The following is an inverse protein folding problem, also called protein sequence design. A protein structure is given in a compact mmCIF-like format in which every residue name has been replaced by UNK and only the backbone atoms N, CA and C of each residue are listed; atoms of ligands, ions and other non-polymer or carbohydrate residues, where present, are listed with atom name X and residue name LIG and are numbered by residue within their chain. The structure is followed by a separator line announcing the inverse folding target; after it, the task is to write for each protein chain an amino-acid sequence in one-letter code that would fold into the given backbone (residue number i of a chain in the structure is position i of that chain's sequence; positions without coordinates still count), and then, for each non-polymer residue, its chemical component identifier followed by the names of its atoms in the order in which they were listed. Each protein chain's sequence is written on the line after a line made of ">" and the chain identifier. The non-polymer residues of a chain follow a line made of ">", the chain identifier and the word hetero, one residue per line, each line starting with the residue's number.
data_IF_788014505165
#
_entry.id   IF_788014505165
#
_cell.length_a   1.000
_cell.length_b   1.000
_cell.length_c   1.000
_cell.angle_alpha   90.00
_cell.angle_beta   90.00
_cell.angle_gamma   90.00
#
_symmetry.space_group_name_H-M   'P 1'
#
loop_
_entity.id
_entity.type
_entity.pdbx_description
1 polymer ?
#
# COMPACT_ATOMS: atom_id res chain seq x y z
N UNK A 1 9.17 -1.59 11.61
CA UNK A 1 9.31 -1.89 10.67
C UNK A 1 11.26 -1.69 10.47
N UNK A 2 11.81 -2.50 9.74
CA UNK A 2 13.26 -2.35 9.71
C UNK A 2 13.88 -1.55 8.94
N UNK A 3 15.07 -0.45 9.35
CA UNK A 3 15.35 0.16 8.51
C UNK A 3 14.85 0.51 7.33
N UNK A 4 14.09 1.70 7.38
CA UNK A 4 13.60 1.76 5.58
C UNK A 4 14.58 2.25 5.01
N UNK A 5 15.52 3.02 5.63
CA UNK A 5 16.77 3.37 4.04
C UNK A 5 17.49 2.06 3.73
N UNK A 6 18.01 1.09 5.09
CA UNK A 6 18.49 -0.19 4.57
C UNK A 6 17.68 -0.89 3.21
N UNK A 7 16.38 -0.66 3.44
CA UNK A 7 15.05 -1.19 2.32
C UNK A 7 15.04 -0.52 1.40
N UNK A 8 15.38 0.56 0.96
CA UNK A 8 15.78 1.67 -0.20
C UNK A 8 13.52 1.99 -0.35
N UNK A 9 13.13 2.11 1.07
CA UNK A 9 11.56 2.04 1.00
C UNK A 9 11.67 3.59 0.64
N UNK A 10 10.42 4.51 -0.26
CA UNK A 10 10.56 5.82 -0.53
C UNK A 10 9.28 6.74 0.81
N UNK A 11 10.01 6.67 1.96
CA UNK A 11 9.80 7.04 3.22
C UNK A 11 9.04 8.41 3.54
N UNK A 12 10.46 8.75 3.12
CA UNK A 12 11.02 10.62 3.11
C UNK A 12 9.91 10.77 2.15
N UNK A 13 9.59 11.10 0.87
CA UNK A 13 9.34 11.29 0.05
C UNK A 13 7.36 10.85 0.53
N UNK A 14 6.72 9.80 1.13
CA UNK A 14 5.66 9.44 1.95
C UNK A 14 5.27 10.72 3.18
N UNK A 15 6.62 10.80 3.77
CA UNK A 15 6.58 11.51 4.67
C UNK A 15 5.85 13.08 4.51
N UNK A 16 7.14 13.60 3.40
CA UNK A 16 6.59 14.71 3.02
C UNK A 16 5.24 14.89 2.37
N UNK A 17 4.43 14.15 1.90
CA UNK A 17 3.30 14.05 1.64
C UNK A 17 2.03 14.29 2.69
N UNK A 18 2.55 13.20 3.77
CA UNK A 18 2.01 13.40 4.74
C UNK A 18 1.48 14.60 6.20
N UNK A 19 3.06 15.07 6.06
CA UNK A 19 3.11 16.53 6.71
C UNK A 19 2.86 17.69 5.68
N UNK A 20 2.53 17.45 4.77
CA UNK A 20 1.80 18.36 3.87
C UNK A 20 0.13 18.33 3.69
N UNK A 21 -0.44 17.07 4.19
CA UNK A 21 -2.22 16.91 3.69
C UNK A 21 -2.87 17.19 5.09
N UNK A 22 -1.39 16.34 6.49
CA UNK A 22 -2.36 15.98 7.75
C UNK A 22 -1.81 17.19 8.41
N UNK A 23 -2.99 17.71 9.43
CA UNK A 23 -2.81 18.45 10.49
C UNK A 23 -2.05 17.93 11.74
N UNK A 24 -1.91 16.35 11.92
CA UNK A 24 -0.97 15.74 12.71
C UNK A 24 -0.61 14.37 11.66
N UNK A 25 0.71 14.13 11.92
CA UNK A 25 1.62 12.99 11.79
C UNK A 25 2.00 11.91 12.43
N UNK A 26 1.60 11.11 13.15
CA UNK A 26 1.85 9.93 14.21
C UNK A 26 2.81 8.78 13.82
N UNK A 27 3.89 8.61 14.07
CA UNK A 27 4.75 7.94 13.34
C UNK A 27 4.96 6.63 14.41
N UNK A 28 5.15 5.41 14.02
CA UNK A 28 4.42 4.43 14.63
C UNK A 28 5.47 2.98 14.17
N UNK A 29 6.17 2.11 15.03
CA UNK A 29 6.97 1.20 14.30
C UNK A 29 8.33 1.25 14.05
N UNK A 30 8.54 2.17 14.65
CA UNK A 30 10.08 2.50 14.66
C UNK A 30 11.55 1.51 14.85
N UNK A 31 10.78 0.89 16.11
CA UNK A 31 11.51 -0.49 16.40
C UNK A 31 11.24 -1.69 15.78
N UNK A 32 10.82 -1.92 15.13
CA UNK A 32 9.87 -3.72 14.53
C UNK A 32 11.80 -3.98 14.36
N UNK A 33 10.98 -5.56 14.76
CA UNK A 33 11.99 -6.33 14.72
C UNK A 33 12.45 -7.02 13.63
N UNK A 34 13.44 -7.43 13.08
CA UNK A 34 14.23 -8.01 12.12
C UNK A 34 12.86 -9.31 11.60
N UNK A 35 12.86 -10.21 12.50
CA UNK A 35 12.18 -11.30 12.53
C UNK A 35 10.69 -10.79 13.50
N UNK A 36 9.81 -10.49 13.07
CA UNK A 36 8.72 -9.96 13.55
C UNK A 36 7.55 -10.98 13.84
N UNK A 37 6.79 -10.58 14.64
CA UNK A 37 5.56 -11.44 14.99
C UNK A 37 4.21 -10.56 13.86
N UNK A 38 3.23 -11.86 13.60
CA UNK A 38 2.72 -11.26 12.51
C UNK A 38 1.70 -10.50 12.81
N UNK A 39 1.08 -10.53 14.18
CA UNK A 39 0.13 -9.64 15.15
C UNK A 39 0.95 -8.27 15.70
N UNK A 40 2.54 -8.38 15.42
CA UNK A 40 3.06 -6.84 15.82
C UNK A 40 2.52 -5.99 14.95
N UNK A 41 2.02 -6.67 13.30
CA UNK A 41 1.59 -5.66 12.73
C UNK A 41 0.41 -4.75 12.97
N UNK A 42 -0.80 -5.63 13.53
CA UNK A 42 -2.12 -4.91 13.97
C UNK A 42 -1.61 -4.02 15.22
N UNK A 43 -0.67 -4.21 16.18
CA UNK A 43 -0.28 -3.46 17.32
C UNK A 43 0.13 -2.35 16.67
N UNK A 44 1.40 -1.92 16.35
CA UNK A 44 1.64 -1.17 15.51
C UNK A 44 0.89 -0.06 14.89
N UNK A 45 -0.01 -0.39 14.32
CA UNK A 45 -1.18 0.17 13.76
C UNK A 45 -2.10 0.66 14.65
N UNK A 46 -2.78 -0.10 15.81
CA UNK A 46 -3.19 0.28 16.69
C UNK A 46 -2.70 1.23 17.48
N UNK A 47 -1.01 0.97 18.07
CA UNK A 47 -0.60 2.65 18.69
C UNK A 47 -0.51 3.50 17.81
N UNK A 48 -0.60 3.76 16.59
CA UNK A 48 -0.91 5.11 15.57
C UNK A 48 -2.15 5.79 15.64
N UNK A 49 -2.88 4.30 15.89
CA UNK A 49 -4.66 5.34 15.87
C UNK A 49 -4.82 5.77 16.92
N UNK A 50 -4.66 4.79 18.18
CA UNK A 50 -4.42 5.05 20.00
C UNK A 50 -3.68 6.95 20.28
N UNK A 51 -2.85 7.19 19.08
CA UNK A 51 -1.93 7.95 19.61
C UNK A 51 -2.48 9.38 18.79
N UNK A 52 -2.88 9.21 17.48
CA UNK A 52 -3.59 10.39 17.03
C UNK A 52 -4.87 10.67 17.83
N UNK A 53 -5.10 12.80 17.19
CA UNK A 53 -5.74 13.53 18.34
C UNK A 53 -6.74 14.21 17.41
N UNK A 54 -6.74 14.07 15.77
CA UNK A 54 -7.94 14.64 15.01
C UNK A 54 -8.98 13.69 14.77
N UNK A 55 -10.06 14.70 14.73
CA UNK A 55 -11.30 13.59 14.24
C UNK A 55 -11.15 12.40 13.18
N UNK A 56 -10.55 12.66 12.21
CA UNK A 56 -9.97 11.51 11.24
C UNK A 56 -8.57 11.32 11.17
N UNK A 57 -8.43 9.63 11.23
CA UNK A 57 -7.42 9.23 11.44
C UNK A 57 -7.02 8.21 10.01
N UNK A 58 -5.82 8.57 9.53
CA UNK A 58 -5.60 7.91 8.26
C UNK A 58 -4.55 6.88 8.33
N UNK A 59 -4.29 5.31 7.98
CA UNK A 59 -3.31 5.09 8.54
C UNK A 59 -2.86 4.41 7.29
N UNK A 60 -1.30 4.49 6.78
CA UNK A 60 -0.64 4.77 5.77
C UNK A 60 1.06 4.04 6.22
N UNK A 61 0.94 3.67 4.66
CA UNK A 61 2.51 2.87 5.04
C UNK A 61 3.56 3.60 4.58
N UNK A 62 5.06 3.93 4.72
CA UNK A 62 6.05 4.68 4.35
C UNK A 62 6.21 4.28 2.82
N UNK A 63 5.72 3.74 2.14
CA UNK A 63 5.70 3.48 0.28
C UNK A 63 4.36 4.01 -0.22
N UNK A 64 3.11 4.76 0.21
CA UNK A 64 2.24 4.95 0.03
C UNK A 64 2.23 6.67 0.16
N UNK A 65 1.22 7.14 -0.96
CA UNK A 65 0.92 8.83 -0.64
C UNK A 65 -0.50 8.66 -1.36
N UNK A 66 -0.86 10.02 -1.38
CA UNK A 66 -1.57 10.75 -2.05
C UNK A 66 -0.78 11.45 -3.08
N UNK A 67 -1.79 11.70 -3.85
CA UNK A 67 -1.72 12.96 -5.16
C UNK A 67 -1.53 14.83 -4.91
N UNK A 68 -1.04 15.46 -4.64
CA UNK A 68 -1.23 16.88 -3.58
C UNK A 68 -2.60 17.65 -4.31
N UNK A 69 -3.29 17.00 -5.48
CA UNK A 69 -4.05 17.88 -6.31
C UNK A 69 -5.51 16.85 -5.40
N UNK A 70 -5.13 15.93 -4.90
CA UNK A 70 -6.07 15.55 -4.28
C UNK A 70 -6.80 15.86 -2.86
N UNK A 71 -5.87 16.95 -2.19
CA UNK A 71 -6.18 17.00 -0.68
C UNK A 71 -7.11 17.96 -0.47
N UNK A 72 -7.67 18.91 -1.32
CA UNK A 72 -9.07 19.82 -1.23
C UNK A 72 -10.29 18.89 -1.19
N UNK A 73 -10.00 17.89 -2.23
CA UNK A 73 -11.63 16.78 -2.59
C UNK A 73 -11.48 16.02 -1.55
N UNK A 74 -9.94 15.42 -0.86
CA UNK A 74 -9.73 14.41 0.26
C UNK A 74 -10.90 15.21 1.65
N UNK A 75 -10.16 16.39 1.93
CA UNK A 75 -10.84 17.31 3.07
C UNK A 75 -12.15 17.78 2.98
N UNK A 76 -13.09 17.70 1.87
CA UNK A 76 -14.22 17.68 1.29
C UNK A 76 -14.76 16.43 1.37
N UNK A 77 -14.30 15.57 1.29
CA UNK A 77 -15.60 14.46 1.22
C UNK A 77 -15.16 13.91 3.12
N UNK A 78 -14.30 14.50 3.51
CA UNK A 78 -13.88 14.09 5.39
C UNK A 78 -15.65 14.42 5.72
N UNK A 79 -15.53 15.83 5.44
CA UNK A 79 -17.02 16.96 5.78
C UNK A 79 -17.97 16.13 5.71
N UNK A 80 -18.33 16.26 4.29
CA UNK A 80 -19.42 15.94 3.72
C UNK A 80 -19.92 13.92 3.98
N UNK A 81 -18.71 12.89 4.24
CA UNK A 81 -18.84 11.94 5.41
C UNK A 81 -18.63 11.66 6.85
N UNK A 82 -18.64 12.97 7.01
CA UNK A 82 -18.64 13.29 8.66
C UNK A 82 -19.32 12.29 9.84
N UNK A 83 -20.69 11.89 9.64
CA UNK A 83 -21.40 10.85 10.09
C UNK A 83 -20.92 9.07 9.90
N UNK A 84 -20.04 9.28 8.60
CA UNK A 84 -19.55 7.65 8.20
C UNK A 84 -18.64 6.97 9.23
N UNK A 85 -18.24 5.74 9.60
CA UNK A 85 -17.26 5.24 10.09
C UNK A 85 -16.01 5.53 9.48
N UNK A 86 -15.76 4.85 8.23
CA UNK A 86 -14.79 5.44 7.46
C UNK A 86 -14.81 5.56 6.02
N UNK A 87 -13.97 5.94 5.57
CA UNK A 87 -13.69 6.11 3.83
C UNK A 87 -12.99 5.52 3.35
N UNK A 88 -13.41 4.12 2.00
CA UNK A 88 -12.69 3.79 1.15
C UNK A 88 -11.98 4.58 0.28
N UNK A 89 -10.73 4.34 -0.05
CA UNK A 89 -10.15 4.98 -0.91
C UNK A 89 -9.41 3.66 -1.98
N UNK A 90 -9.35 4.22 -3.46
CA UNK A 90 -9.27 3.37 -4.85
C UNK A 90 -7.20 3.19 -4.48
N UNK A 91 -6.57 1.83 -4.64
CA UNK A 91 -5.29 1.56 -4.59
C UNK A 91 -4.66 1.48 -5.99
N UNK A 92 -3.41 2.71 -5.99
CA UNK A 92 -3.43 2.26 -7.91
C UNK A 92 -1.76 1.67 -7.27
N UNK A 93 -1.91 0.45 -7.89
CA UNK A 93 -0.40 -0.38 -7.76
C UNK A 93 0.32 -0.20 -8.33
N UNK A 94 1.42 0.48 -8.38
CA UNK A 94 2.73 1.06 -9.14
C UNK A 94 4.01 -0.23 -9.34
N UNK A 95 4.37 -0.74 -10.15
CA UNK A 95 5.10 -1.75 -10.41
C UNK A 95 6.52 -0.91 -11.33
N UNK A 96 5.69 -0.37 -12.03
CA UNK A 96 6.60 0.44 -13.24
C UNK A 96 5.96 1.67 -13.20
N UNK A 97 7.08 3.34 -13.45
CA UNK A 97 6.43 4.65 -13.35
C UNK A 97 5.68 4.84 -14.35
N UNK A 98 5.88 4.27 -15.72
CA UNK A 98 4.72 4.25 -16.81
C UNK A 98 3.31 3.63 -16.83
N UNK A 99 3.02 3.02 -15.82
CA UNK A 99 1.80 2.23 -15.64
C UNK A 99 1.04 1.57 -13.99
N UNK A 100 -0.06 1.80 -13.99
CA UNK A 100 -0.72 1.57 -12.90
C UNK A 100 -1.81 0.62 -13.28
N UNK A 101 -2.46 0.17 -12.51
CA UNK A 101 -3.20 -0.89 -12.15
C UNK A 101 -4.29 -0.42 -11.10
N UNK A 102 -5.55 -0.24 -11.27
CA UNK A 102 -6.41 -0.12 -10.07
C UNK A 102 -6.24 -1.21 -9.07
N UNK A 103 -6.12 -1.54 -8.14
CA UNK A 103 -5.83 -3.18 -7.60
C UNK A 103 -7.57 -3.15 -6.43
N UNK A 104 -7.74 -2.47 -6.03
CA UNK A 104 -8.59 -2.64 -4.65
C UNK A 104 -9.20 -1.30 -4.08
N UNK A 105 -10.27 -1.42 -3.32
CA UNK A 105 -10.36 -0.35 -2.31
C UNK A 105 -9.69 -0.60 -0.67
N UNK A 106 -9.24 0.23 -0.64
CA UNK A 106 -8.73 0.19 1.21
C UNK A 106 -9.27 1.29 2.00
N UNK A 107 -9.90 0.56 3.22
CA UNK A 107 -10.35 1.39 3.92
C UNK A 107 -9.26 2.19 4.93
N UNK A 108 -9.07 3.25 4.26
CA UNK A 108 -7.70 4.33 4.92
C UNK A 108 -8.07 5.29 6.26
N UNK A 109 -9.25 6.22 5.86
CA UNK A 109 -9.49 6.74 6.92
C UNK A 109 -10.42 6.51 8.00
N UNK A 110 -10.45 6.96 8.88
CA UNK A 110 -11.09 6.16 9.90
C UNK A 110 -11.78 7.33 10.91
N UNK A 111 -13.00 7.19 10.96
CA UNK A 111 -13.78 8.70 11.96
C UNK A 111 -13.33 7.99 13.17
N UNK A 112 -12.46 8.48 13.81
CA UNK A 112 -12.16 8.28 15.05
C UNK A 112 -12.50 9.45 16.16
N UNK A 113 -13.17 10.26 15.88
CA UNK A 113 -14.40 10.72 16.66
C UNK A 113 -15.25 10.51 17.16
N UNK A 114 -16.28 10.14 16.19
CA UNK A 114 -17.43 9.21 16.40
C UNK A 114 -17.44 8.19 17.14
N UNK A 115 -15.88 7.37 16.33
CA UNK A 115 -15.90 5.49 16.28
C UNK A 115 -14.50 5.02 17.36
N UNK A 116 -14.27 6.51 18.46
CA UNK A 116 -12.86 5.83 18.87
C UNK A 116 -12.59 4.58 19.34
N UNK A 117 -13.49 3.26 19.69
CA UNK A 117 -13.63 2.08 19.60
C UNK A 117 -12.75 1.28 18.16
N UNK A 118 -12.60 2.12 17.18
CA UNK A 118 -12.24 1.39 16.21
C UNK A 118 -10.76 0.35 16.77
N UNK A 119 -10.40 -1.00 16.16
CA UNK A 119 -9.78 -2.04 16.37
C UNK A 119 -9.31 -2.76 15.11
N UNK A 120 -7.80 -1.79 14.93
CA UNK A 120 -7.11 -2.38 13.51
C UNK A 120 -6.66 -4.26 13.90
N UNK A 121 -7.57 -4.75 12.98
CA UNK A 121 -7.18 -6.08 13.39
C UNK A 121 -6.67 -6.68 12.00
N UNK A 122 -6.08 -8.02 11.81
CA UNK A 122 -5.44 -8.36 10.42
C UNK A 122 -3.78 -8.20 10.65
N UNK A 123 -3.38 -8.74 9.46
CA UNK A 123 -2.06 -8.54 9.28
C UNK A 123 -1.83 -8.81 8.03
N UNK A 124 -0.44 -7.92 7.36
CA UNK A 124 0.20 -8.09 6.32
C UNK A 124 -0.63 -7.04 5.34
N UNK A 125 -0.80 -6.75 3.51
CA UNK A 125 -1.33 -5.66 3.28
C UNK A 125 -2.46 -5.20 3.52
N UNK A 126 -3.36 -5.70 3.99
CA UNK A 126 -5.01 -5.09 3.82
C UNK A 126 -5.24 -5.37 5.59
N UNK A 127 -5.16 -4.51 6.73
CA UNK A 127 -5.68 -4.11 7.65
C UNK A 127 -7.23 -3.79 7.56
N UNK A 128 -7.84 -4.70 8.17
CA UNK A 128 -9.02 -4.67 8.85
C UNK A 128 -9.55 -4.37 9.78
N UNK A 129 -10.17 -3.02 9.56
CA UNK A 129 -10.60 -2.24 10.88
C UNK A 129 -11.59 -3.08 11.39
N UNK A 130 -12.37 -2.88 12.37
CA UNK A 130 -13.74 -3.22 13.42
C UNK A 130 -14.16 -2.13 14.19
N UNK A 131 -15.32 -2.26 14.22
CA UNK A 131 -16.02 -1.61 15.57
C UNK A 131 -16.96 -2.78 16.20
N UNK A 132 -16.76 -2.50 17.60
CA UNK A 132 -17.08 -3.56 18.41
C UNK A 132 -16.68 -5.22 17.74
N UNK A 133 -15.71 -5.73 17.39
CA UNK A 133 -15.81 -7.36 16.31
C UNK A 133 -15.98 -6.95 14.97
N UNK A 134 -16.85 -5.98 14.92
CA UNK A 134 -17.75 -6.09 13.62
C UNK A 134 -17.01 -5.40 12.37
N UNK A 135 -15.98 -6.59 10.97
CA UNK A 135 -16.32 -5.86 9.99
C UNK A 135 -16.28 -4.30 9.54
N UNK A 136 -15.71 -3.62 9.32
CA UNK A 136 -16.04 -2.04 8.57
C UNK A 136 -15.81 -2.71 6.99
N UNK A 137 -16.70 -2.89 6.57
CA UNK A 137 -16.67 -3.33 5.02
C UNK A 137 -16.85 -2.03 3.88
N UNK A 138 -15.95 -2.83 3.05
CA UNK A 138 -15.89 -1.26 2.06
C UNK A 138 -17.43 -1.47 1.31
N UNK A 139 -18.05 -2.34 1.10
CA UNK A 139 -19.67 -1.81 1.04
C UNK A 139 -20.71 -1.34 1.15
N UNK A 140 -20.35 -1.06 2.44
CA UNK A 140 -21.09 -0.68 3.44
C UNK A 140 -20.58 1.03 3.87
N UNK A 141 -19.23 1.66 3.52
CA UNK A 141 -18.80 3.14 3.44
C UNK A 141 -18.86 4.14 2.25
N UNK A 142 -18.45 4.86 2.38
CA UNK A 142 -18.26 5.92 1.43
C UNK A 142 -16.93 5.53 0.59
N UNK A 143 -16.88 5.45 -0.79
CA UNK A 143 -15.84 5.41 -1.15
C UNK A 143 -15.38 7.33 -2.30
N UNK A 144 -14.07 7.25 -2.07
CA UNK A 144 -13.98 8.10 -2.39
C UNK A 144 -12.88 8.12 -4.03
N UNK A 145 -13.22 8.95 -4.95
CA UNK A 145 -12.13 8.64 -5.94
C UNK A 145 -10.81 8.74 -6.15
N UNK A 146 -10.58 9.85 -4.66
CA UNK A 146 -9.00 10.11 -4.77
C UNK A 146 -8.28 8.76 -4.46
N UNK A 147 -7.17 8.65 -5.56
CA UNK A 147 -6.02 7.53 -5.35
C UNK A 147 -5.37 7.11 -4.08
N UNK A 148 -5.19 6.12 -3.18
CA UNK A 148 -3.42 6.06 -2.73
C UNK A 148 -2.74 5.24 -3.67
N UNK A 149 -1.81 6.22 -3.89
CA UNK A 149 -0.71 5.85 -4.58
C UNK A 149 0.47 4.63 -3.93
N UNK A 150 0.39 3.22 -4.29
CA UNK A 150 1.52 2.58 -4.05
C UNK A 150 2.78 2.11 -4.83
N UNK A 151 3.84 2.55 -4.13
CA UNK A 151 4.93 2.17 -4.76
C UNK A 151 5.83 1.14 -3.90
N UNK A 152 5.30 0.14 -3.95
CA UNK A 152 5.78 -1.07 -3.23
C UNK A 152 6.41 -1.83 -4.23
N UNK A 153 8.05 -1.72 -3.31
CA UNK A 153 9.42 -2.80 -4.06
C UNK A 153 10.13 -1.68 -5.35
N UNK A 154 9.44 -0.52 -5.75
CA UNK A 154 9.77 0.00 -6.59
C UNK A 154 11.03 0.19 -7.01
N UNK A 155 11.84 0.93 -5.58
CA UNK A 155 13.35 1.35 -5.43
C UNK A 155 14.07 0.12 -4.92
N UNK A 156 13.71 -0.86 -4.51
CA UNK A 156 14.66 -2.01 -4.41
C UNK A 156 15.43 -3.05 -5.13
N UNK A 157 16.01 -3.24 -4.21
CA UNK A 157 16.91 -4.38 -5.09
C UNK A 157 16.41 -5.97 -5.43
N UNK A 158 17.03 -6.52 -5.63
CA UNK A 158 16.81 -8.10 -6.05
C UNK A 158 16.82 -8.33 -4.34
N UNK A 159 17.95 -8.42 -4.20
CA UNK A 159 18.21 -8.96 -2.46
C UNK A 159 17.69 -8.02 -1.91
N UNK A 160 17.32 -7.01 -1.57
CA UNK A 160 16.37 -6.49 -0.60
C UNK A 160 15.34 -7.20 -1.08
N UNK A 161 14.51 -7.58 -1.88
CA UNK A 161 13.40 -8.08 -2.47
C UNK A 161 13.45 -9.56 -1.81
N UNK A 162 14.25 -10.34 -1.85
CA UNK A 162 14.76 -11.53 -1.77
C UNK A 162 14.60 -11.51 -0.30
N UNK A 163 15.14 -11.23 0.97
CA UNK A 163 15.22 -11.20 2.39
C UNK A 163 13.82 -10.57 2.87
N UNK A 164 13.40 -9.32 2.15
CA UNK A 164 11.79 -8.77 2.54
C UNK A 164 11.11 -9.78 2.60
N UNK A 165 11.10 -10.72 1.48
CA UNK A 165 9.85 -11.59 1.27
C UNK A 165 10.00 -13.11 2.21
N UNK A 166 11.12 -13.63 2.22
CA UNK A 166 11.67 -14.12 3.18
C UNK A 166 11.13 -14.34 4.30
N UNK A 167 10.97 -13.15 5.22
CA UNK A 167 10.99 -12.70 6.28
C UNK A 167 9.62 -12.49 6.32
N UNK A 168 9.06 -12.09 5.38
CA UNK A 168 7.51 -12.02 5.49
C UNK A 168 6.92 -13.56 5.48
N UNK A 169 7.66 -14.58 4.27
CA UNK A 169 7.00 -15.69 4.31
C UNK A 169 7.56 -16.38 6.07
N UNK A 170 8.32 -16.30 6.67
CA UNK A 170 8.84 -16.89 8.34
C UNK A 170 7.79 -16.30 9.11
N UNK A 171 7.66 -15.13 8.94
CA UNK A 171 6.24 -14.44 9.74
C UNK A 171 4.86 -15.18 9.54
N UNK A 172 4.40 -15.14 8.30
CA UNK A 172 3.14 -15.89 7.85
C UNK A 172 3.47 -17.16 7.96
N UNK A 173 4.24 -18.27 8.00
CA UNK A 173 4.61 -19.61 8.84
C UNK A 173 4.54 -19.80 10.47
N UNK A 174 4.90 -19.03 10.57
CA UNK A 174 5.19 -18.94 12.40
C UNK A 174 3.60 -18.70 12.80
N UNK A 175 2.83 -17.71 12.75
CA UNK A 175 1.56 -17.24 12.61
C UNK A 175 0.23 -18.40 12.39
N UNK A 176 0.23 -18.35 10.91
CA UNK A 176 -0.53 -19.31 10.06
C UNK A 176 -0.15 -21.13 10.09
N UNK A 177 0.81 -21.44 10.41
CA UNK A 177 1.31 -22.51 10.39
C UNK A 177 1.13 -23.52 8.30
N UNK A 178 1.15 -22.32 7.49
CA UNK A 178 1.33 -22.90 6.51
C UNK A 178 2.57 -21.40 5.55
N UNK A 179 2.78 -21.77 4.32
CA UNK A 179 3.40 -20.71 3.68
C UNK A 179 2.44 -19.55 2.52
N UNK A 180 1.19 -19.65 2.39
CA UNK A 180 0.21 -18.93 2.05
C UNK A 180 0.47 -18.55 0.67
N UNK A 181 1.15 -19.28 -0.03
CA UNK A 181 1.83 -19.33 -1.26
C UNK A 181 2.85 -18.29 -1.68
N UNK A 182 3.56 -18.38 -0.21
CA UNK A 182 4.82 -17.31 -0.11
C UNK A 182 5.78 -18.00 -0.57
N UNK A 183 5.87 -19.49 -1.59
CA UNK A 183 6.94 -20.25 -2.26
C UNK A 183 7.75 -21.14 -0.84
N UNK A 184 8.73 -20.33 0.02
CA UNK A 184 9.48 -21.08 0.68
C UNK A 184 10.15 -20.04 2.14
N UNK A 185 10.76 -20.06 3.43
CA UNK A 185 11.01 -19.36 3.66
C UNK A 185 12.83 -18.62 3.71
N UNK A 186 13.47 -19.37 2.40
CA UNK A 186 14.71 -18.90 2.04
C UNK A 186 14.16 -17.93 1.09
N UNK A 187 15.39 -17.07 0.85
CA UNK A 187 15.54 -16.17 -0.07
C UNK A 187 15.12 -16.22 -1.44
N UNK A 188 15.49 -17.05 -2.32
CA UNK A 188 15.49 -17.48 -3.26
C UNK A 188 13.83 -17.89 -3.67
N UNK A 189 13.62 -18.97 -2.99
CA UNK A 189 11.94 -19.65 -3.15
C UNK A 189 10.79 -18.37 -2.76
N UNK A 190 11.08 -17.75 -1.56
CA UNK A 190 10.17 -16.66 -1.43
C UNK A 190 10.13 -15.29 -2.40
N UNK A 191 11.25 -14.86 -3.47
CA UNK A 191 11.41 -14.18 -4.23
C UNK A 191 10.69 -14.61 -5.39
N UNK A 192 10.93 -16.07 -5.89
CA UNK A 192 10.24 -16.38 -7.11
C UNK A 192 9.05 -17.00 -7.21
N UNK A 193 8.51 -16.85 -5.76
CA UNK A 193 6.83 -16.88 -5.44
C UNK A 193 6.35 -15.56 -5.81
N UNK A 194 6.72 -14.32 -4.89
CA UNK A 194 7.02 -13.10 -5.85
C UNK A 194 7.15 -12.55 -6.77
N UNK A 195 7.69 -12.65 -7.42
CA UNK A 195 8.19 -12.48 -8.76
C UNK A 195 6.92 -13.02 -9.97
N UNK A 196 6.24 -14.70 -9.66
CA UNK A 196 5.64 -14.88 -10.01
C UNK A 196 4.10 -14.11 -10.15
N UNK A 197 3.82 -14.23 -8.46
CA UNK A 197 2.63 -13.22 -8.46
C UNK A 197 2.46 -11.97 -9.20
N UNK A 198 3.77 -10.98 -9.01
CA UNK A 198 3.94 -9.70 -9.34
C UNK A 198 3.84 -10.11 -11.11
N UNK A 199 4.42 -10.91 -11.99
CA UNK A 199 4.15 -11.13 -13.07
C UNK A 199 3.17 -11.18 -13.37
N UNK A 200 2.00 -12.33 -12.87
CA UNK A 200 0.68 -12.45 -12.53
C UNK A 200 -0.31 -10.78 -12.85
N UNK A 201 0.27 -10.36 -12.03
CA UNK A 201 -0.83 -9.07 -11.38
C UNK A 201 -0.50 -7.65 -12.84
N UNK A 202 0.80 -8.17 -13.16
CA UNK A 202 1.27 -6.54 -13.77
C UNK A 202 0.50 -6.90 -15.66
N UNK A 203 0.42 -8.18 -15.68
CA UNK A 203 -0.72 -8.32 -17.09
C UNK A 203 -2.26 -7.08 -17.03
N UNK A 204 -2.26 -6.58 -15.73
CA UNK A 204 -3.48 -5.93 -15.32
C UNK A 204 -3.20 -4.36 -15.46
N UNK A 205 -1.49 -4.32 -15.06
CA UNK A 205 -1.37 -3.19 -15.36
C UNK A 205 -1.00 -2.11 -16.77
N UNK A 206 -2.42 -1.71 -17.39
CA UNK A 206 -2.77 -1.13 -18.63
C UNK A 206 -2.38 0.00 -19.14
N UNK A 207 -2.89 1.04 -17.86
CA UNK A 207 -3.46 2.07 -17.59
C UNK A 207 -2.18 2.99 -17.59
N UNK A 208 -1.78 3.93 -18.45
CA UNK A 208 -0.62 4.76 -18.23
C UNK A 208 -0.59 5.89 -17.54
N UNK A 209 0.92 5.93 -17.41
CA UNK A 209 1.30 7.27 -16.59
C UNK A 209 2.58 8.23 -17.37
N UNK A 210 2.63 9.44 -17.03
CA UNK A 210 3.83 9.98 -17.42
C UNK A 210 4.88 9.85 -16.15
N UNK A 211 5.44 10.42 -16.28
CA UNK A 211 6.43 10.96 -14.86
C UNK A 211 5.28 12.44 -14.36
N UNK A 212 5.25 13.13 -14.79
CA UNK A 212 4.58 13.81 -14.36
C UNK A 212 2.90 14.17 -13.85
N UNK A 213 2.32 12.71 -14.11
CA UNK A 213 1.33 12.35 -13.55
C UNK A 213 1.37 11.59 -12.07
N UNK A 214 2.38 11.77 -11.76
CA UNK A 214 2.76 11.17 -10.23
C UNK A 214 2.31 11.84 -9.34
N UNK A 215 2.26 11.81 -8.03
CA UNK A 215 2.44 13.29 -6.98
C UNK A 215 3.93 13.80 -7.25
N UNK A 216 4.00 14.71 -6.71
CA UNK A 216 5.09 15.78 -6.86
C UNK A 216 6.04 15.20 -5.74
N UNK A 217 6.47 14.54 -5.03
CA UNK A 217 6.84 14.11 -3.87
C UNK A 217 8.55 13.11 -3.96
N UNK A 218 7.19 11.93 -5.22
CA UNK A 218 7.74 10.78 -5.82
C UNK A 218 8.89 10.97 -7.07
N UNK A 219 8.71 11.89 -8.14
CA UNK A 219 8.79 12.38 -9.30
C UNK A 219 10.51 12.24 -9.04
N UNK A 220 11.04 12.83 -8.36
CA UNK A 220 12.76 12.66 -8.81
C UNK A 220 13.11 11.47 -8.37
N UNK A 221 12.94 10.92 -7.15
CA UNK A 221 12.98 9.69 -7.01
C UNK A 221 12.73 8.47 -8.33
N UNK A 222 11.40 9.08 -8.85
CA UNK A 222 11.47 7.94 -10.28
C UNK A 222 11.89 8.18 -11.65
N UNK A 223 12.71 9.19 -11.50
CA UNK A 223 13.97 9.81 -12.45
C UNK A 223 14.70 9.52 -12.00
N UNK A 224 15.70 8.72 -10.78
CA UNK A 224 17.12 8.18 -10.54
C UNK A 224 16.68 6.55 -10.38
N UNK A 225 15.64 5.97 -10.90
CA UNK A 225 15.73 4.48 -11.25
C UNK A 225 16.38 4.21 -12.21
N UNK A 226 17.29 3.02 -11.79
CA UNK A 226 18.36 2.35 -13.08
C UNK A 226 18.70 0.95 -12.99
N UNK A 227 18.68 -0.02 -13.72
CA UNK A 227 18.56 -1.35 -13.75
C UNK A 227 18.90 -2.31 -12.41
N UNK A 228 19.37 -1.60 -11.27
CA UNK A 228 19.56 -2.62 -10.08
C UNK A 228 18.33 -2.20 -8.99
N UNK A 229 17.14 -1.68 -9.82
CA UNK A 229 16.24 -1.08 -8.78
C UNK A 229 14.80 -2.34 -9.59
N UNK A 230 13.87 -2.85 -8.92
CA UNK A 230 12.89 -3.51 -9.41
C UNK A 230 11.61 -2.48 -10.59
N UNK A 231 12.00 -1.29 -10.33
CA UNK A 231 10.55 -0.41 -10.47
C UNK A 231 11.39 0.20 -12.40
N UNK A 232 12.60 0.25 -12.31
CA UNK A 232 12.99 0.66 -14.09
C UNK A 232 12.51 -0.44 -15.14
N UNK A 233 12.85 -2.10 -14.90
CA UNK A 233 12.40 -2.71 -15.75
C UNK A 233 11.51 -4.28 -15.19
N UNK A 234 11.75 -4.54 -13.80
CA UNK A 234 11.20 -5.77 -12.97
C UNK A 234 12.15 -6.52 -13.65
N UNK A 235 13.93 -6.13 -13.35
CA UNK A 235 14.90 -7.32 -13.40
C UNK A 235 15.11 -7.10 -15.10
N UNK A 236 14.50 -6.95 -16.18
CA UNK A 236 14.19 -7.44 -17.32
C UNK A 236 13.19 -8.57 -17.76
N UNK A 237 11.55 -8.23 -16.88
CA UNK A 237 10.42 -8.98 -17.40
C UNK A 237 9.56 -8.02 -17.82
N UNK A 238 9.98 -6.69 -17.69
CA UNK A 238 8.80 -6.10 -17.98
C UNK A 238 8.40 -6.22 -19.60
N UNK A 239 9.05 -6.32 -20.31
CA UNK A 239 8.68 -6.68 -21.68
C UNK A 239 8.28 -7.77 -22.04
N UNK A 240 8.37 -8.97 -21.38
CA UNK A 240 8.09 -9.91 -21.77
C UNK A 240 6.82 -10.55 -21.43
N UNK A 241 5.94 -9.66 -20.32
CA UNK A 241 4.13 -9.84 -19.87
C UNK A 241 3.74 -9.68 -21.20
N UNK A 242 2.69 -10.36 -21.72
CA UNK A 242 2.21 -10.43 -22.41
C UNK A 242 0.30 -10.56 -22.09
N UNK A 243 -0.29 -9.23 -22.60
CA UNK A 243 -1.67 -8.51 -22.26
C UNK A 243 -2.35 -9.11 -23.44
N UNK A 244 -3.87 -9.27 -23.29
CA UNK A 244 -4.66 -9.48 -24.24
C UNK A 244 -5.75 -8.56 -23.66
N UNK A 245 -7.22 -8.61 -24.35
CA UNK A 245 -8.34 -8.03 -24.68
C UNK A 245 -8.85 -7.65 -23.18
N UNK A 246 -8.67 -9.36 -22.43
CA UNK A 246 -9.06 -9.20 -21.16
C UNK A 246 -8.45 -8.95 -19.90
N UNK A 247 -7.35 -8.23 -20.52
CA UNK A 247 -6.50 -7.78 -19.38
C UNK A 247 -7.00 -6.50 -19.54
N UNK A 248 -7.04 -6.22 -20.26
CA UNK A 248 -7.46 -4.08 -21.01
C UNK A 248 -8.87 -4.19 -20.09
N UNK A 249 -10.07 -5.24 -20.57
CA UNK A 249 -11.68 -5.18 -20.17
C UNK A 249 -11.30 -4.57 -18.61
N UNK A 250 -10.35 -6.07 -17.87
CA UNK A 250 -10.82 -5.85 -16.59
C UNK A 250 -10.12 -4.74 -15.70
N UNK A 251 -8.96 -4.49 -16.15
CA UNK A 251 -8.08 -3.18 -15.84
C UNK A 251 -9.13 -2.08 -15.51
N UNK A 252 -9.78 -1.81 -17.13
CA UNK A 252 -10.67 -0.75 -17.47
C UNK A 252 -12.10 -0.76 -16.67
N UNK A 253 -12.75 -1.81 -16.15
CA UNK A 253 -13.87 -1.70 -15.50
C UNK A 253 -13.45 -1.38 -14.11
N UNK A 254 -12.50 -2.16 -13.37
CA UNK A 254 -12.33 -1.84 -12.11
C UNK A 254 -11.59 -0.48 -11.74
N UNK A 255 -11.17 0.21 -12.97
CA UNK A 255 -11.13 1.97 -12.57
C UNK A 255 -12.15 2.66 -12.82
N UNK A 256 -13.03 2.73 -13.76
CA UNK A 256 -14.46 3.11 -14.09
C UNK A 256 -15.67 2.47 -13.18
N UNK A 257 -15.71 0.95 -12.90
CA UNK A 257 -17.36 0.59 -12.48
C UNK A 257 -17.09 -0.10 -11.51
N UNK A 258 -15.88 0.43 -10.20
CA UNK A 258 -16.16 -0.13 -9.45
C UNK A 258 -16.75 0.74 -8.36
N UNK A 259 -17.92 0.19 -8.21
CA UNK A 259 -19.01 1.11 -7.44
C UNK A 259 -18.49 0.40 -6.01
#
# INVERSE_FOLDING_TARGET
>A
MTDPDARKDPWRESMSCYENFADEVVVVGKDWPYEFSWDYIQAVFQEGFDKSTGDWAFWMDIDTMFHEKSFETIKQELEKYKDSSAIAFPKYQIFTPDRYHMKTHLVVALNKRLFPNIKMNGGGDELQPTINGNLIEVSNIPKSKEPVWNYDSIFRTKDIIREDRARFARAWNRYFKDLGGRGGELPDEAYDAWLNMVLERYQYHVLKLKIDDHPKYIKESLKQLNESNFGYSMFGQKDKVKRNLVHYAKAYKSRYFSK
#
